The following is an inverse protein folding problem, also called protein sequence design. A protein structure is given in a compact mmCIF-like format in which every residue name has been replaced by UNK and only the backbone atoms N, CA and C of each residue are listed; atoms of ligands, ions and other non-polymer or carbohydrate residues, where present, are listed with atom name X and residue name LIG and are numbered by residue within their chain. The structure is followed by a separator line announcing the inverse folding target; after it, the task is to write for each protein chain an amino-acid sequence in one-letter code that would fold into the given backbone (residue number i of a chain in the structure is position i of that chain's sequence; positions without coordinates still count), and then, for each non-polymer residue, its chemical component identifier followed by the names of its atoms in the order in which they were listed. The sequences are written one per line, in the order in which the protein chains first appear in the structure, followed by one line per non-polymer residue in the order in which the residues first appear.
data_IF_541583549960
#
_entry.id   IF_541583549960
#
_cell.length_a   1.000
_cell.length_b   1.000
_cell.length_c   1.000
_cell.angle_alpha   90.00
_cell.angle_beta   90.00
_cell.angle_gamma   90.00
#
_symmetry.space_group_name_H-M   'P 1'
#
loop_
_entity.id
_entity.type
_entity.pdbx_description
1 polymer ?
#
# COMPACT_ATOMS: atom_id res chain seq x y z
N UNK A 1 -2.61 7.02 8.30
CA UNK A 1 -2.72 5.47 7.81
C UNK A 1 -1.58 5.84 6.42
N UNK A 2 -0.77 4.97 6.00
CA UNK A 2 -0.32 4.51 4.81
C UNK A 2 -0.46 3.57 3.86
N UNK A 3 -0.77 3.77 2.60
CA UNK A 3 -1.48 2.73 2.07
C UNK A 3 -0.12 2.69 1.15
N UNK A 4 0.74 1.49 1.09
CA UNK A 4 1.55 1.21 0.49
C UNK A 4 1.78 0.35 -0.77
N UNK A 5 1.87 0.86 -2.27
CA UNK A 5 1.44 0.03 -3.36
C UNK A 5 0.91 0.50 -4.48
N UNK A 6 1.72 0.03 -5.66
CA UNK A 6 1.15 0.62 -7.32
C UNK A 6 -0.54 0.48 -7.00
N UNK A 7 -1.14 2.02 -7.71
CA UNK A 7 -2.53 1.50 -8.16
C UNK A 7 -3.07 1.15 -9.57
N UNK A 8 -2.11 0.17 -10.02
CA UNK A 8 -1.82 -0.99 -10.89
C UNK A 8 -2.35 -2.27 -10.51
N UNK A 9 -2.31 -2.46 -9.01
CA UNK A 9 -2.64 -3.66 -8.50
C UNK A 9 -4.19 -3.27 -8.24
N UNK A 10 -5.10 -4.07 -8.70
CA UNK A 10 -6.41 -4.67 -8.11
C UNK A 10 -6.76 -4.19 -6.77
N UNK A 11 -6.02 -4.80 -5.81
CA UNK A 11 -5.93 -4.82 -4.27
C UNK A 11 -5.64 -3.82 -3.63
N UNK A 12 -4.67 -3.34 -4.43
CA UNK A 12 -4.34 -1.63 -3.68
C UNK A 12 -5.14 -0.98 -4.02
N UNK A 13 -5.86 -0.60 -4.81
CA UNK A 13 -6.87 0.50 -5.69
C UNK A 13 -8.29 -0.22 -4.89
N UNK A 14 -8.41 -1.17 -4.52
CA UNK A 14 -9.92 -1.39 -3.83
C UNK A 14 -9.87 -1.13 -2.58
N UNK A 15 -8.17 -1.27 -1.50
CA UNK A 15 -8.28 -0.34 -0.46
C UNK A 15 -8.39 0.98 -0.47
N UNK A 16 -7.71 1.92 -1.32
CA UNK A 16 -7.52 2.78 -1.78
C UNK A 16 -8.89 3.71 -1.34
N UNK A 17 -10.07 3.12 -2.69
CA UNK A 17 -11.28 3.13 -2.68
C UNK A 17 -12.42 3.20 -1.67
N UNK A 18 -12.06 1.70 -0.62
CA UNK A 18 -12.18 1.99 0.71
C UNK A 18 -12.34 2.96 1.45
N UNK A 19 -10.95 3.34 1.88
CA UNK A 19 -10.35 4.30 2.58
C UNK A 19 -11.21 5.35 2.27
N UNK A 20 -10.99 5.89 0.94
CA UNK A 20 -11.77 6.94 0.37
C UNK A 20 -12.90 6.96 0.79
N UNK A 21 -13.96 5.73 0.50
CA UNK A 21 -15.28 5.86 1.09
C UNK A 21 -15.85 5.91 2.41
N UNK A 22 -14.72 5.24 3.27
CA UNK A 22 -14.98 5.62 4.84
C UNK A 22 -14.66 7.01 5.20
N UNK A 23 -14.08 7.95 4.22
CA UNK A 23 -13.49 8.89 4.85
C UNK A 23 -12.12 8.96 5.60
N UNK A 24 -11.64 7.86 5.71
CA UNK A 24 -10.08 7.74 6.30
C UNK A 24 -8.96 8.44 5.79
N UNK A 25 -8.27 9.72 6.52
CA UNK A 25 -7.22 10.27 6.22
C UNK A 25 -5.95 8.92 5.71
N UNK A 26 -5.47 8.66 4.84
CA UNK A 26 -4.22 7.65 4.31
C UNK A 26 -3.21 8.70 3.25
N UNK A 27 -1.97 8.11 3.67
CA UNK A 27 -0.84 8.93 2.35
C UNK A 27 -0.78 7.40 1.74
N UNK A 28 -0.69 7.88 0.20
CA UNK A 28 -0.80 7.15 -0.73
C UNK A 28 0.83 6.93 -1.53
N UNK A 29 1.46 5.90 -0.73
CA UNK A 29 2.97 5.39 -0.74
C UNK A 29 3.05 4.52 -2.12
N UNK A 30 3.54 5.38 -3.32
CA UNK A 30 3.92 4.34 -4.88
C UNK A 30 4.96 3.76 -4.79
N UNK A 31 5.39 2.54 -3.57
CA UNK A 31 6.12 1.69 -3.36
C UNK A 31 6.12 0.52 -4.69
N UNK A 32 6.96 0.21 -4.95
CA UNK A 32 7.07 -0.85 -6.19
C UNK A 32 7.74 -2.10 -5.08
N UNK A 33 6.92 -3.09 -4.88
CA UNK A 33 7.49 -4.67 -4.49
C UNK A 33 8.51 -5.58 -5.10
N UNK A 34 8.60 -5.01 -6.39
CA UNK A 34 9.91 -5.55 -7.39
C UNK A 34 11.29 -4.83 -7.42
N UNK A 35 11.13 -3.10 -7.01
CA UNK A 35 12.23 -2.55 -7.31
C UNK A 35 12.46 -1.90 -5.80
N UNK A 36 11.59 -1.61 -5.28
CA UNK A 36 11.99 -1.50 -3.49
C UNK A 36 12.01 -2.62 -2.44
N UNK A 37 12.25 -3.79 -2.87
CA UNK A 37 12.02 -5.33 -2.20
C UNK A 37 12.91 -4.83 -0.58
N UNK A 38 14.08 -3.82 -0.29
CA UNK A 38 14.67 -4.30 1.12
C UNK A 38 14.13 -3.10 1.58
N UNK A 39 13.76 -1.69 0.66
CA UNK A 39 12.85 -0.83 1.81
C UNK A 39 11.28 -1.28 2.21
N UNK A 40 10.90 -2.33 1.37
CA UNK A 40 9.49 -2.83 1.58
C UNK A 40 9.84 -4.06 2.38
N UNK A 41 10.57 -4.30 2.60
CA UNK A 41 11.42 -5.88 3.48
C UNK A 41 11.08 -5.35 5.29
N UNK A 42 11.76 -4.01 5.26
CA UNK A 42 11.71 -3.26 6.55
C UNK A 42 10.26 -2.90 7.10
N UNK A 43 9.52 -2.56 6.19
CA UNK A 43 8.59 -2.17 6.60
C UNK A 43 7.28 -3.17 6.96
N UNK A 44 7.55 -4.72 6.06
CA UNK A 44 6.65 -5.87 6.17
C UNK A 44 7.72 -7.07 5.96
N UNK A 45 7.79 -7.83 6.77
CA UNK A 45 8.39 -8.87 6.82
C UNK A 45 7.69 -9.75 5.69
N UNK A 46 6.26 -9.70 5.84
CA UNK A 46 5.47 -10.78 5.41
C UNK A 46 5.27 -10.42 3.91
N UNK A 47 6.25 -9.47 3.71
CA UNK A 47 6.08 -8.51 1.83
C UNK A 47 4.65 -8.70 1.21
N UNK A 48 3.67 -8.28 1.55
CA UNK A 48 2.39 -8.37 0.78
C UNK A 48 2.28 -6.38 0.56
N UNK A 49 1.80 -6.33 -0.36
CA UNK A 49 1.67 -5.09 -1.33
C UNK A 49 0.44 -4.52 -0.85
N UNK A 50 -0.25 -5.47 0.25
CA UNK A 50 -1.46 -4.27 0.78
C UNK A 50 -1.14 -4.40 2.37
N UNK A 51 -0.34 -3.55 2.49
CA UNK A 51 0.17 -2.53 3.66
C UNK A 51 -0.28 -1.49 3.93
N UNK A 52 -1.66 -1.29 5.40
CA UNK A 52 -2.11 -0.61 6.07
C UNK A 52 -1.24 -0.23 7.16
N UNK A 53 -0.54 1.08 7.06
CA UNK A 53 -0.26 1.00 8.72
C UNK A 53 -0.35 2.39 9.14
#
# INVERSE_FOLDING_TARGET
MKLIGMLDSPYVRRVAISLAAYGVAFEHLPLSVFSDYAAFAELNPAVKAQLCC
#
